data_IF_404077685860
#
_entry.id   IF_404077685860
#
_cell.length_a   1.000
_cell.length_b   1.000
_cell.length_c   1.000
_cell.angle_alpha   90.00
_cell.angle_beta   90.00
_cell.angle_gamma   90.00
#
_symmetry.space_group_name_H-M   'P 1'
#
loop_
_entity.id
_entity.type
_entity.pdbx_description
1 polymer ?
#
# COMPACT_ATOMS: atom_id res chain seq x y z
N UNK A 1 -29.87 1.52 -1.99
CA UNK A 1 -29.01 1.10 -1.87
C UNK A 1 -29.07 0.28 -3.32
N UNK A 2 -28.36 0.89 -4.24
CA UNK A 2 -28.50 0.64 -5.98
C UNK A 2 -28.40 -0.65 -6.33
N UNK A 3 -29.00 -1.57 -6.26
CA UNK A 3 -29.06 -3.02 -6.59
C UNK A 3 -29.01 -3.64 -8.14
N UNK A 4 -27.14 -3.15 -8.82
CA UNK A 4 -27.49 -3.62 -9.80
C UNK A 4 -27.10 -4.88 -10.45
N UNK A 5 -28.07 -6.21 -10.95
CA UNK A 5 -27.77 -7.57 -10.79
C UNK A 5 -26.27 -7.98 -11.41
N UNK A 6 -25.43 -7.41 -12.14
CA UNK A 6 -24.52 -7.66 -12.61
C UNK A 6 -23.17 -7.54 -11.42
N UNK A 7 -23.46 -7.11 -10.14
CA UNK A 7 -22.74 -6.52 -9.01
C UNK A 7 -22.58 -8.18 -8.37
N UNK A 8 -21.68 -8.61 -8.29
CA UNK A 8 -21.32 -10.00 -6.82
C UNK A 8 -21.07 -9.73 -6.44
N UNK A 9 -20.70 -10.57 -5.62
CA UNK A 9 -20.45 -10.46 -3.94
C UNK A 9 -18.84 -9.31 -4.14
N UNK A 10 -18.83 -8.65 -2.87
CA UNK A 10 -17.65 -7.67 -2.80
C UNK A 10 -16.31 -8.69 -2.53
N UNK A 11 -15.21 -7.98 -3.01
CA UNK A 11 -13.59 -8.08 -3.24
C UNK A 11 -13.16 -8.71 -2.07
N UNK A 12 -14.32 -8.14 -0.76
CA UNK A 12 -13.63 -8.39 0.92
C UNK A 12 -14.23 -10.02 0.90
N UNK A 13 -15.34 -10.29 0.81
CA UNK A 13 -16.07 -11.70 0.58
C UNK A 13 -15.49 -12.71 0.15
N UNK A 14 -14.92 -12.78 -1.36
CA UNK A 14 -14.05 -13.61 -1.81
C UNK A 14 -12.65 -13.90 -1.06
N UNK A 15 -11.98 -12.76 -0.48
CA UNK A 15 -10.60 -13.10 0.23
C UNK A 15 -11.16 -13.55 1.84
N UNK A 16 -12.33 -13.17 2.35
CA UNK A 16 -12.65 -13.92 3.66
C UNK A 16 -13.46 -15.26 3.65
N UNK A 17 -13.79 -15.75 2.44
CA UNK A 17 -14.06 -17.19 2.19
C UNK A 17 -12.18 -17.93 1.90
N UNK A 18 -11.45 -17.24 1.07
CA UNK A 18 -10.16 -17.87 0.89
C UNK A 18 -9.70 -18.04 2.55
N UNK A 19 -9.62 -16.94 3.25
CA UNK A 19 -9.50 -16.76 4.83
C UNK A 19 -7.72 -16.32 4.79
N UNK A 20 -7.71 -15.58 3.46
CA UNK A 20 -6.34 -14.62 3.17
C UNK A 20 -6.69 -13.18 3.16
N UNK A 21 -7.98 -12.52 3.70
CA UNK A 21 -8.25 -10.96 3.62
C UNK A 21 -6.86 -10.70 4.57
N UNK A 22 -6.80 -10.72 5.75
CA UNK A 22 -5.84 -10.31 6.42
C UNK A 22 -4.46 -9.98 5.74
N UNK A 23 -3.91 -11.34 4.89
CA UNK A 23 -3.14 -11.26 4.99
C UNK A 23 -3.01 -10.08 3.06
N UNK A 24 -3.51 -10.08 2.78
CA UNK A 24 -4.22 -9.43 1.62
C UNK A 24 -4.04 -7.44 2.10
N UNK A 25 -4.45 -7.18 3.23
CA UNK A 25 -4.83 -6.34 3.59
C UNK A 25 -3.27 -5.50 3.66
N UNK A 26 -2.61 -6.84 4.96
CA UNK A 26 -1.57 -6.03 5.20
C UNK A 26 -0.66 -5.83 4.44
N UNK A 27 -0.46 -6.92 3.38
CA UNK A 27 0.48 -6.44 2.36
C UNK A 27 0.13 -5.48 1.25
N UNK A 28 -1.22 -5.32 0.73
CA UNK A 28 -1.83 -3.77 0.38
C UNK A 28 -0.97 -2.31 0.87
N UNK A 29 -1.58 -2.46 2.51
CA UNK A 29 -1.07 -1.27 3.19
C UNK A 29 0.25 -0.97 3.00
N UNK A 30 1.12 -1.77 3.13
CA UNK A 30 2.72 -2.04 3.27
C UNK A 30 2.97 -1.17 1.59
N UNK A 31 2.32 -1.72 0.55
CA UNK A 31 2.66 -1.68 -0.50
C UNK A 31 2.12 0.30 -0.99
N UNK A 32 1.37 0.31 -0.45
CA UNK A 32 0.46 1.82 -0.57
C UNK A 32 1.65 2.79 0.51
N UNK A 33 1.89 2.62 1.29
CA UNK A 33 2.99 3.13 2.18
C UNK A 33 3.90 3.09 1.29
N UNK A 34 5.01 2.14 0.67
CA UNK A 34 6.03 2.65 0.17
C UNK A 34 5.98 3.23 -1.17
N UNK A 35 5.22 3.15 -2.09
CA UNK A 35 4.32 4.21 -3.04
C UNK A 35 4.02 5.34 -2.60
N UNK A 36 3.56 6.10 -1.76
CA UNK A 36 3.48 7.13 -1.17
C UNK A 36 4.79 7.75 -0.72
N UNK A 37 5.64 7.13 0.15
CA UNK A 37 6.86 7.08 -0.16
C UNK A 37 7.55 7.68 -0.99
N UNK A 38 8.16 7.38 -1.89
CA UNK A 38 8.40 6.95 -3.53
C UNK A 38 7.85 8.31 -4.32
N UNK A 39 6.16 8.74 -4.15
CA UNK A 39 5.99 10.10 -4.48
C UNK A 39 6.29 10.75 -4.24
N UNK A 40 6.31 10.85 -2.82
CA UNK A 40 6.81 11.97 -1.94
C UNK A 40 8.54 12.53 -2.45
N UNK A 41 8.70 11.19 -2.45
CA UNK A 41 10.61 11.30 -2.75
C UNK A 41 10.79 12.40 -4.21
N UNK A 42 9.77 12.16 -5.26
CA UNK A 42 10.02 11.98 -6.12
C UNK A 42 9.52 13.86 -6.78
N UNK A 43 7.98 14.13 -5.86
CA UNK A 43 7.62 15.23 -5.62
C UNK A 43 8.63 16.72 -5.23
N UNK A 44 9.44 15.82 -3.89
CA UNK A 44 10.35 17.13 -3.63
C UNK A 44 11.87 16.87 -4.21
N UNK A 45 11.96 16.09 -5.06
CA UNK A 45 13.52 15.70 -5.79
C UNK A 45 14.24 15.53 -4.88
N UNK A 46 14.05 14.52 -3.81
CA UNK A 46 14.85 13.96 -2.76
C UNK A 46 14.98 12.28 -3.21
N UNK A 47 16.54 12.25 -2.94
CA UNK A 47 17.58 11.01 -3.05
C UNK A 47 17.20 10.57 -1.72
N UNK A 48 17.37 9.08 -2.14
CA UNK A 48 16.90 7.85 -0.76
C UNK A 48 17.92 8.47 0.61
N UNK A 49 18.91 8.65 0.18
CA UNK A 49 19.77 9.26 1.45
C UNK A 49 19.18 10.66 2.25
N UNK A 50 18.89 11.78 1.45
CA UNK A 50 18.44 13.02 2.03
C UNK A 50 16.82 12.20 2.43
N UNK A 51 16.12 12.04 1.60
CA UNK A 51 14.24 11.37 2.32
C UNK A 51 14.99 10.18 4.25
N UNK A 52 16.39 9.23 3.71
CA UNK A 52 16.09 8.53 5.08
C UNK A 52 17.12 9.40 6.31
N UNK A 53 17.39 10.65 5.95
CA UNK A 53 18.47 11.67 7.14
C UNK A 53 16.79 12.56 7.55
N UNK A 54 15.71 13.22 6.85
CA UNK A 54 14.97 13.73 7.19
C UNK A 54 13.83 12.86 7.75
N UNK A 55 13.62 11.72 7.48
CA UNK A 55 12.59 10.79 8.21
C UNK A 55 13.61 10.10 9.45
N UNK A 56 14.72 10.24 10.05
CA UNK A 56 15.91 9.99 10.67
C UNK A 56 15.96 8.42 11.14
N UNK A 57 15.60 7.75 9.68
CA UNK A 57 15.83 6.98 9.18
C UNK A 57 17.08 6.02 8.60
N UNK A 58 18.11 4.69 8.90
CA UNK A 58 19.20 4.67 8.24
C UNK A 58 18.62 4.10 6.54
N UNK A 59 19.86 4.79 5.64
CA UNK A 59 19.75 3.94 4.39
C UNK A 59 20.12 2.80 3.87
N UNK A 60 19.73 1.50 4.60
CA UNK A 60 20.09 0.58 4.27
C UNK A 60 19.63 -0.09 2.97
N UNK A 61 20.27 0.92 1.38
CA UNK A 61 20.15 -0.13 0.52
C UNK A 61 21.73 -1.55 0.63
N UNK A 62 20.42 -2.52 0.38
CA UNK A 62 21.31 -3.63 0.05
C UNK A 62 21.29 -4.03 -1.13
#
# INVERSE_FOLDING_TARGET
MTTNPYIGSSLDNLLEEDGILDEVEAIALKRVLAWQISQAMQERGLTKTEMAQQMHTVCRMR
#
